data_IF_010377193949
#
_entry.id   IF_010377193949
#
_cell.length_a   1.000
_cell.length_b   1.000
_cell.length_c   1.000
_cell.angle_alpha   90.00
_cell.angle_beta   90.00
_cell.angle_gamma   90.00
#
_symmetry.space_group_name_H-M   'P 1'
#
loop_
_entity.id
_entity.type
_entity.pdbx_description
1 polymer ?
#
# COMPACT_ATOMS: atom_id res chain seq x y z
N UNK A 1 -7.73 9.13 -13.91
CA UNK A 1 -7.59 8.21 -12.62
C UNK A 1 -9.03 8.49 -11.69
N UNK A 2 -9.65 7.49 -11.57
CA UNK A 2 -10.92 7.51 -10.47
C UNK A 2 -10.69 6.84 -8.88
N UNK A 3 -11.41 6.84 -8.17
CA UNK A 3 -11.26 6.44 -6.98
C UNK A 3 -11.51 5.01 -6.41
N UNK A 4 -12.36 4.37 -7.74
CA UNK A 4 -12.40 3.22 -7.97
C UNK A 4 -11.09 2.35 -8.76
N UNK A 5 -9.94 3.30 -9.38
CA UNK A 5 -9.00 2.94 -10.08
C UNK A 5 -7.85 2.58 -8.47
N UNK A 6 -7.83 3.40 -7.91
CA UNK A 6 -6.97 3.62 -6.80
C UNK A 6 -7.24 3.02 -5.51
N UNK A 7 -8.56 2.11 -5.45
CA UNK A 7 -9.04 1.68 -4.30
C UNK A 7 -8.37 0.23 -4.73
N UNK A 8 -8.65 -0.15 -5.92
CA UNK A 8 -7.72 -1.34 -6.72
C UNK A 8 -6.16 -1.68 -6.55
N UNK A 9 -5.98 -0.27 -6.69
CA UNK A 9 -4.20 -0.21 -6.99
C UNK A 9 -4.39 -0.28 -5.05
N UNK A 10 -5.01 -0.21 -4.61
CA UNK A 10 -4.38 0.29 -2.87
C UNK A 10 -4.91 -1.69 -2.38
N UNK A 11 -5.74 -2.14 -2.79
CA UNK A 11 -6.29 -3.92 -2.57
C UNK A 11 -5.19 -4.65 -3.11
N UNK A 12 -4.69 -4.63 -4.74
CA UNK A 12 -3.81 -5.19 -4.57
C UNK A 12 -2.33 -4.86 -3.93
N UNK A 13 -1.95 -3.67 -3.59
CA UNK A 13 -0.60 -3.71 -2.89
C UNK A 13 -0.92 -4.29 -1.57
N UNK A 14 -2.21 -4.03 -0.91
CA UNK A 14 -2.34 -4.76 0.17
C UNK A 14 -2.03 -6.49 0.14
N UNK A 15 -2.87 -7.15 -1.07
CA UNK A 15 -2.67 -8.19 -1.43
C UNK A 15 -0.66 -8.89 -1.47
N UNK A 16 0.05 -7.73 -1.99
CA UNK A 16 0.85 -8.32 -2.24
C UNK A 16 1.89 -8.36 -1.30
N UNK A 17 1.99 -7.15 0.10
CA UNK A 17 2.51 -7.46 1.18
C UNK A 17 2.15 -8.46 2.08
N UNK A 18 0.67 -8.61 1.85
CA UNK A 18 0.30 -10.16 2.59
C UNK A 18 1.24 -11.13 2.02
N UNK A 19 1.17 -11.23 0.85
CA UNK A 19 1.94 -12.46 0.14
C UNK A 19 3.36 -12.37 0.63
N UNK A 20 4.46 -11.10 0.50
CA UNK A 20 5.40 -11.36 0.91
C UNK A 20 5.40 -11.59 2.26
N UNK A 21 4.94 -11.49 3.17
CA UNK A 21 5.14 -12.00 4.71
C UNK A 21 4.54 -13.34 5.27
N UNK A 22 3.56 -14.02 4.39
CA UNK A 22 3.52 -14.93 4.26
C UNK A 22 4.61 -16.06 3.70
N UNK A 23 5.89 -15.59 3.73
CA UNK A 23 7.11 -16.38 3.09
C UNK A 23 7.60 -16.53 4.46
N UNK A 24 8.59 -17.54 4.92
CA UNK A 24 9.22 -17.85 5.98
C UNK A 24 10.72 -17.28 5.85
N UNK A 25 11.23 -16.15 5.02
CA UNK A 25 12.16 -15.63 4.99
C UNK A 25 12.58 -14.49 4.11
N UNK A 26 13.47 -13.26 4.71
CA UNK A 26 14.08 -12.10 4.26
C UNK A 26 13.94 -12.17 2.87
N UNK A 27 13.84 -13.03 2.33
CA UNK A 27 13.94 -12.77 0.57
C UNK A 27 13.12 -13.84 -0.40
N UNK A 28 12.73 -13.64 -1.17
CA UNK A 28 11.68 -13.89 -2.17
C UNK A 28 12.55 -14.08 -3.68
N UNK A 29 12.30 -15.01 -4.80
CA UNK A 29 12.39 -15.37 -5.73
C UNK A 29 12.16 -14.50 -6.58
N UNK A 30 12.33 -14.18 -8.03
CA UNK A 30 11.40 -12.84 -8.64
C UNK A 30 12.43 -13.12 -9.86
N UNK A 31 11.91 -14.34 -11.12
CA UNK A 31 12.31 -14.24 -12.16
C UNK A 31 14.33 -15.30 -11.52
N UNK A 32 14.13 -16.43 -11.32
CA UNK A 32 15.01 -16.98 -10.63
C UNK A 32 16.12 -16.35 -9.56
N UNK A 33 15.83 -14.85 -9.41
CA UNK A 33 16.68 -14.23 -8.74
C UNK A 33 16.42 -14.12 -7.06
N UNK A 34 17.36 -14.29 -6.40
CA UNK A 34 16.66 -14.41 -4.45
C UNK A 34 16.50 -12.85 -4.60
N UNK A 35 15.63 -11.59 -4.60
CA UNK A 35 15.76 -10.38 -3.51
C UNK A 35 15.52 -10.19 -2.87
N UNK A 36 15.96 -9.53 -1.83
CA UNK A 36 15.36 -9.04 0.01
C UNK A 36 13.90 -8.48 0.10
N UNK A 37 12.81 -9.13 0.05
CA UNK A 37 11.64 -8.41 -0.27
C UNK A 37 11.29 -7.27 0.83
N UNK A 38 12.60 -6.39 2.10
CA UNK A 38 12.49 -5.64 2.75
C UNK A 38 12.18 -4.02 1.56
N UNK A 39 12.98 -4.18 0.70
CA UNK A 39 12.89 -2.86 0.00
C UNK A 39 10.88 -2.61 -0.99
N UNK A 40 11.02 -4.06 -1.01
CA UNK A 40 9.49 -3.85 -1.58
C UNK A 40 8.68 -4.08 -0.91
N UNK A 41 8.72 -4.12 0.32
CA UNK A 41 7.34 -3.68 1.13
C UNK A 41 7.47 -2.48 1.29
N UNK A 42 8.67 -1.70 1.81
CA UNK A 42 8.76 -0.55 2.00
C UNK A 42 8.09 0.24 1.11
N UNK A 43 8.14 0.31 -0.82
CA UNK A 43 7.46 0.87 -1.70
C UNK A 43 6.16 0.45 -1.94
N UNK A 44 5.81 -0.85 -1.52
CA UNK A 44 4.00 -1.29 -1.32
C UNK A 44 4.04 -0.45 -0.21
N UNK A 45 3.74 -0.08 0.81
CA UNK A 45 3.33 0.72 2.05
C UNK A 45 3.28 2.27 1.50
N UNK A 46 4.48 2.87 0.64
CA UNK A 46 4.47 3.54 0.20
C UNK A 46 3.23 3.92 -0.73
N UNK A 47 3.11 3.05 -1.31
CA UNK A 47 1.84 2.59 -2.17
C UNK A 47 0.44 3.21 -1.88
N UNK A 48 0.75 2.55 -0.44
CA UNK A 48 -0.55 2.34 0.13
C UNK A 48 -0.91 3.67 1.19
N UNK A 49 0.13 4.26 1.59
CA UNK A 49 -0.31 5.83 1.99
C UNK A 49 -0.17 6.63 0.67
N UNK A 50 -0.16 6.37 -0.30
CA UNK A 50 -0.08 7.27 -1.60
C UNK A 50 -1.91 7.04 -1.72
N UNK A 51 -2.61 5.88 -1.80
CA UNK A 51 -3.53 5.36 -1.84
C UNK A 51 -4.60 6.35 -1.23
N UNK A 52 -4.64 5.75 0.41
CA UNK A 52 -5.12 6.14 1.76
C UNK A 52 -5.21 8.24 1.03
N UNK A 53 -4.60 8.78 1.18
CA UNK A 53 -4.02 10.26 0.70
C UNK A 53 -5.10 10.51 -0.31
N UNK A 54 -4.97 9.75 -1.53
CA UNK A 54 -5.47 10.36 -3.10
C UNK A 54 -7.26 10.08 -2.34
N UNK A 55 -7.33 8.71 -1.57
CA UNK A 55 -8.87 8.48 -1.83
C UNK A 55 -9.29 9.42 -0.90
N UNK A 56 -8.72 9.78 0.21
CA UNK A 56 -8.85 11.09 1.41
C UNK A 56 -9.16 12.29 0.27
N UNK A 57 -9.29 12.69 -0.94
CA UNK A 57 -9.18 13.98 -1.44
C UNK A 57 -10.47 13.24 -2.09
N UNK A 58 -10.77 12.08 -2.75
CA UNK A 58 -11.87 12.39 -3.41
C UNK A 58 -13.33 12.15 -2.30
N UNK A 59 -13.26 11.72 -0.93
CA UNK A 59 -14.51 12.39 -0.11
C UNK A 59 -14.30 13.81 0.16
N UNK A 60 -15.01 14.55 -0.30
CA UNK A 60 -15.99 15.65 -0.38
C UNK A 60 -16.08 15.93 1.10
N UNK A 61 -15.16 16.41 2.04
CA UNK A 61 -14.97 16.32 3.24
C UNK A 61 -16.20 16.56 4.45
N UNK A 62 -15.89 15.66 4.88
CA UNK A 62 -15.90 15.85 6.58
C UNK A 62 -14.91 16.34 7.07
N UNK A 63 -14.45 17.52 7.43
CA UNK A 63 -12.97 18.45 8.00
C UNK A 63 -13.62 17.83 9.65
N UNK A 64 -13.18 16.52 10.03
CA UNK A 64 -12.90 16.44 11.11
C UNK A 64 -11.99 17.11 11.70
N UNK A 65 -11.94 18.41 11.55
CA UNK A 65 -11.45 19.18 12.90
C UNK A 65 -11.21 18.16 14.56
N UNK A 66 -10.31 17.47 14.68
CA UNK A 66 -10.03 17.18 15.87
C UNK A 66 -9.41 17.91 16.51
N UNK A 67 -10.02 19.02 17.28
CA UNK A 67 -9.68 19.84 17.87
C UNK A 67 -8.73 19.49 19.54
N UNK A 68 -7.51 19.73 18.96
CA UNK A 68 -6.30 19.64 20.04
C UNK A 68 -6.56 20.77 20.69
N UNK A 69 -7.31 20.26 22.27
CA UNK A 69 -7.25 21.14 23.18
C UNK A 69 -7.64 22.67 23.90
#
# INVERSE_FOLDING_TARGET
>A
MNAEQITAMREQALAQMASLLATSGPTITVNDEEIPWAPLLAALERTVDWCDRKLAEYMPYEVRSVGET
#
